data_IF_915655076647
#
_entry.id   IF_915655076647
#
_cell.length_a   1.000
_cell.length_b   1.000
_cell.length_c   1.000
_cell.angle_alpha   90.00
_cell.angle_beta   90.00
_cell.angle_gamma   90.00
#
_symmetry.space_group_name_H-M   'P 1'
#
loop_
_entity.id
_entity.type
_entity.pdbx_description
1 polymer ?
#
# COMPACT_ATOMS: atom_id res chain seq x y z
N UNK A 1 -12.01 -81.25 31.44
CA UNK A 1 -11.23 -79.80 32.17
C UNK A 1 -10.45 -78.84 30.79
N UNK A 2 -10.95 -78.14 30.18
CA UNK A 2 -10.26 -77.22 29.27
C UNK A 2 -8.79 -76.93 28.94
N UNK A 3 -8.61 -76.55 27.74
CA UNK A 3 -9.66 -75.42 26.29
C UNK A 3 -8.45 -76.17 25.50
N UNK A 4 -8.78 -75.92 24.29
CA UNK A 4 -8.50 -75.39 23.21
C UNK A 4 -8.50 -73.74 22.75
N UNK A 5 -6.80 -73.70 22.52
CA UNK A 5 -6.91 -71.73 22.14
C UNK A 5 -6.13 -72.49 20.87
N UNK A 6 -6.58 -71.89 19.37
CA UNK A 6 -5.90 -71.29 18.07
C UNK A 6 -5.83 -69.73 18.40
N UNK A 7 -4.57 -69.30 18.20
CA UNK A 7 -4.40 -67.70 17.77
C UNK A 7 -3.89 -67.67 16.77
N UNK A 8 -4.46 -67.43 15.74
CA UNK A 8 -4.37 -66.45 14.47
C UNK A 8 -3.75 -65.20 14.31
N UNK A 9 -3.05 -64.17 14.16
CA UNK A 9 -3.01 -62.92 14.27
C UNK A 9 -1.62 -62.79 13.16
N UNK A 10 -1.79 -62.53 12.09
CA UNK A 10 -2.54 -61.75 10.84
C UNK A 10 -1.42 -60.05 11.19
N UNK A 11 -0.54 -60.24 9.91
CA UNK A 11 0.29 -59.54 10.07
C UNK A 11 -0.20 -58.40 9.14
N UNK A 12 -0.60 -57.00 9.57
CA UNK A 12 -1.54 -56.18 8.55
C UNK A 12 -0.48 -54.97 8.56
N UNK A 13 -0.80 -55.38 7.01
CA UNK A 13 0.41 -54.38 6.25
C UNK A 13 -0.70 -53.31 6.31
N UNK A 14 0.04 -52.07 6.96
CA UNK A 14 -0.21 -50.96 7.30
C UNK A 14 0.18 -50.18 5.75
N UNK A 15 -0.53 -50.62 4.47
CA UNK A 15 -0.16 -49.81 3.26
C UNK A 15 -0.63 -48.32 3.94
N UNK A 16 -0.28 -47.79 4.16
CA UNK A 16 -0.13 -46.34 4.25
C UNK A 16 -0.59 -45.74 2.96
N UNK A 17 -2.22 -45.45 2.09
CA UNK A 17 -2.03 -44.71 1.42
C UNK A 17 -2.00 -43.19 1.74
N UNK A 18 -0.88 -42.63 1.06
CA UNK A 18 -0.73 -41.69 1.12
C UNK A 18 -1.58 -40.91 -0.17
N UNK A 19 -2.87 -40.66 0.94
CA UNK A 19 -3.90 -39.86 0.04
C UNK A 19 -3.24 -38.53 -0.12
N UNK A 20 -2.78 -38.24 -0.98
CA UNK A 20 -2.39 -37.02 -1.69
C UNK A 20 -3.77 -36.64 -1.96
N UNK A 21 -3.71 -35.11 -0.59
CA UNK A 21 -4.58 -34.07 -0.41
C UNK A 21 -4.55 -33.93 -1.83
N UNK A 22 -5.53 -34.08 -2.69
CA UNK A 22 -6.36 -33.50 -4.06
C UNK A 22 -6.33 -31.93 -3.76
N UNK A 23 -5.30 -31.21 -3.60
CA UNK A 23 -5.63 -29.66 -3.38
C UNK A 23 -6.77 -29.56 -4.13
N UNK A 24 -7.80 -28.92 -3.17
CA UNK A 24 -9.12 -28.43 -4.00
C UNK A 24 -8.61 -26.99 -4.54
N UNK A 25 -7.99 -27.18 -5.54
CA UNK A 25 -8.09 -26.08 -5.89
C UNK A 25 -8.79 -25.02 -6.05
N UNK A 26 -8.53 -23.84 -6.19
CA UNK A 26 -9.33 -22.57 -5.83
C UNK A 26 -9.65 -21.95 -7.50
N UNK A 27 -10.94 -22.10 -8.21
CA UNK A 27 -11.46 -22.14 -9.85
C UNK A 27 -11.18 -20.53 -10.35
N UNK A 28 -10.86 -20.73 -11.54
CA UNK A 28 -11.19 -19.24 -12.02
C UNK A 28 -12.84 -18.78 -12.27
N UNK A 29 -12.92 -17.49 -11.81
CA UNK A 29 -13.80 -16.99 -11.99
C UNK A 29 -14.57 -17.24 -10.77
N UNK A 30 -13.76 -17.99 -9.58
CA UNK A 30 -14.17 -18.03 -8.11
C UNK A 30 -14.23 -16.79 -7.52
N UNK A 31 -15.12 -16.77 -6.27
CA UNK A 31 -15.04 -15.23 -5.32
C UNK A 31 -14.86 -15.38 -4.23
N UNK A 32 -13.70 -15.54 -3.76
CA UNK A 32 -13.36 -15.42 -2.27
C UNK A 32 -13.59 -14.25 -1.27
N UNK A 33 -14.35 -14.44 -0.36
CA UNK A 33 -14.25 -13.43 1.06
C UNK A 33 -13.06 -13.84 1.79
N UNK A 34 -12.39 -12.72 2.04
CA UNK A 34 -11.53 -12.90 3.61
C UNK A 34 -11.77 -11.43 4.39
N UNK A 35 -11.80 -11.93 5.66
CA UNK A 35 -11.47 -10.90 6.42
C UNK A 35 -10.13 -10.62 6.74
N UNK A 36 -9.39 -9.60 7.11
CA UNK A 36 -8.06 -9.29 7.60
C UNK A 36 -8.15 -8.06 8.76
N UNK A 37 -7.78 -7.74 9.43
CA UNK A 37 -7.24 -6.84 10.09
C UNK A 37 -7.55 -7.58 11.76
N UNK A 38 -6.55 -7.64 12.55
CA UNK A 38 -7.44 -7.78 14.09
C UNK A 38 -8.56 -6.76 15.12
N UNK A 39 -7.96 -5.85 14.72
CA UNK A 39 -8.93 -4.84 15.44
C UNK A 39 -9.75 -4.67 14.55
N UNK A 40 -9.37 -3.53 13.79
CA UNK A 40 -10.17 -2.91 12.36
C UNK A 40 -10.19 -4.10 11.29
N UNK A 41 -10.94 -4.60 11.39
CA UNK A 41 -11.66 -5.89 10.67
C UNK A 41 -12.21 -5.31 8.76
N UNK A 42 -11.39 -5.31 8.08
CA UNK A 42 -11.61 -5.25 6.63
C UNK A 42 -12.05 -6.37 5.94
N UNK A 43 -13.08 -6.33 5.30
CA UNK A 43 -13.35 -7.69 4.35
C UNK A 43 -12.84 -7.16 3.08
N UNK A 44 -11.92 -8.34 2.06
CA UNK A 44 -11.82 -8.15 1.16
C UNK A 44 -12.71 -9.49 0.28
N UNK A 45 -13.03 -8.95 -1.11
CA UNK A 45 -13.58 -9.51 -2.14
C UNK A 45 -12.91 -10.15 -2.96
N UNK A 46 -12.13 -11.24 -2.80
CA UNK A 46 -11.53 -11.69 -4.00
C UNK A 46 -11.79 -12.32 -5.32
N UNK A 47 -11.89 -11.75 -6.27
CA UNK A 47 -12.48 -12.34 -7.25
C UNK A 47 -10.75 -12.92 -8.23
N UNK A 48 -11.01 -14.57 -8.72
CA UNK A 48 -9.74 -14.63 -9.49
C UNK A 48 -9.98 -14.92 -11.13
N UNK A 49 -9.93 -14.02 -11.40
CA UNK A 49 -10.52 -13.82 -13.18
C UNK A 49 -9.04 -14.40 -13.75
N UNK A 50 -7.25 -14.27 -13.10
CA UNK A 50 -6.13 -15.05 -13.33
C UNK A 50 -6.37 -16.28 -13.53
N UNK A 51 -6.81 -16.81 -12.62
CA UNK A 51 -6.49 -18.31 -12.63
C UNK A 51 -5.60 -18.84 -11.49
N UNK A 52 -5.11 -17.87 -10.77
CA UNK A 52 -4.19 -18.20 -9.64
C UNK A 52 -5.06 -19.60 -8.59
N UNK A 53 -4.26 -19.99 -8.30
CA UNK A 53 -3.76 -21.07 -7.88
C UNK A 53 -4.41 -20.97 -5.85
N UNK A 54 -5.06 -21.70 -5.34
CA UNK A 54 -5.46 -21.59 -3.53
C UNK A 54 -3.86 -20.60 -3.10
N UNK A 55 -2.14 -21.75 -3.39
CA UNK A 55 -1.33 -21.38 -2.52
C UNK A 55 -1.01 -19.57 -2.95
N UNK A 56 -1.29 -19.40 -4.21
CA UNK A 56 -0.61 -17.86 -4.90
C UNK A 56 -1.61 -16.86 -3.51
N UNK A 57 -2.93 -17.37 -3.86
CA UNK A 57 -4.20 -16.34 -3.05
C UNK A 57 -3.47 -16.22 -2.03
N UNK A 58 -3.25 -17.28 -1.22
CA UNK A 58 -3.30 -16.95 0.20
C UNK A 58 -2.38 -16.66 0.64
N UNK A 59 -1.02 -16.79 -0.42
CA UNK A 59 0.24 -15.89 -0.28
C UNK A 59 -0.25 -13.96 -0.34
N UNK A 60 -1.10 -13.80 -1.69
CA UNK A 60 -1.64 -12.43 -1.82
C UNK A 60 -2.44 -11.81 -0.29
N UNK A 61 -3.26 -12.37 -0.34
CA UNK A 61 -3.94 -12.85 1.44
C UNK A 61 -2.46 -12.20 2.54
N UNK A 62 -1.80 -13.30 2.92
CA UNK A 62 -0.75 -12.98 3.82
C UNK A 62 -0.35 -11.44 3.60
N UNK A 63 -0.11 -11.15 2.09
CA UNK A 63 0.77 -9.70 2.29
C UNK A 63 -0.68 -8.43 2.71
N UNK A 64 -1.48 -8.49 2.37
CA UNK A 64 -2.81 -7.60 2.68
C UNK A 64 -2.93 -7.94 4.29
N UNK A 65 -2.74 -9.18 5.01
CA UNK A 65 -2.60 -8.94 6.29
C UNK A 65 -1.90 -8.44 7.33
N UNK A 66 -0.10 -8.39 6.29
CA UNK A 66 0.74 -7.76 6.90
C UNK A 66 0.56 -6.71 6.84
N UNK A 67 0.19 -5.85 5.60
CA UNK A 67 -0.20 -4.67 5.28
C UNK A 67 -1.46 -3.90 6.68
N UNK A 68 -2.23 -4.99 7.05
CA UNK A 68 -3.12 -4.26 8.37
C UNK A 68 -2.88 -4.65 9.43
N UNK A 69 -1.98 -5.48 9.93
CA UNK A 69 -1.15 -5.71 11.10
C UNK A 69 -0.15 -4.10 11.79
N UNK A 70 0.32 -3.53 10.19
CA UNK A 70 1.13 -2.95 10.41
C UNK A 70 0.33 -1.52 10.76
N UNK A 71 -0.48 -1.34 10.01
CA UNK A 71 -1.45 -0.27 10.31
C UNK A 71 -2.31 0.00 11.38
N UNK A 72 -2.48 -1.25 11.80
CA UNK A 72 -3.44 -1.35 13.10
C UNK A 72 -2.37 -1.00 14.54
N UNK A 73 -1.35 -1.37 14.39
CA UNK A 73 -0.55 -1.24 15.56
C UNK A 73 0.28 -0.04 15.16
N UNK A 74 0.40 0.84 14.31
CA UNK A 74 0.76 2.41 14.31
C UNK A 74 -0.51 3.42 13.98
N UNK A 75 -1.28 3.35 13.56
CA UNK A 75 -2.69 4.27 13.74
C UNK A 75 -4.04 3.83 14.57
N UNK A 76 -5.12 4.34 14.81
CA UNK A 76 -5.88 4.60 15.61
C UNK A 76 -7.11 4.84 14.19
N UNK A 77 -6.94 4.93 13.39
CA UNK A 77 -7.88 5.36 12.28
C UNK A 77 -8.77 4.35 12.19
N UNK A 78 -10.01 4.96 12.37
CA UNK A 78 -11.71 3.83 12.41
C UNK A 78 -12.02 4.05 11.32
N UNK A 79 -13.32 2.98 10.97
CA UNK A 79 -13.88 3.24 9.88
C UNK A 79 -13.62 2.58 8.61
N UNK A 80 -12.27 1.27 7.98
CA UNK A 80 -12.15 1.11 6.87
C UNK A 80 -13.28 0.13 6.50
N UNK A 81 -12.59 0.66 5.10
CA UNK A 81 -14.03 0.24 3.66
C UNK A 81 -13.83 -1.50 3.71
N UNK A 82 -14.56 -2.04 2.95
CA UNK A 82 -14.44 -3.03 2.94
C UNK A 82 -13.64 -2.56 0.65
N UNK A 83 -12.77 -4.33 0.50
CA UNK A 83 -12.45 -3.74 -0.66
C UNK A 83 -12.76 -5.09 -1.78
N UNK A 84 -13.13 -4.67 -3.47
CA UNK A 84 -13.12 -5.75 -3.85
C UNK A 84 -11.93 -5.75 -4.39
N UNK A 85 -11.09 -7.50 -4.52
CA UNK A 85 -9.62 -7.23 -5.66
C UNK A 85 -10.10 -8.51 -6.56
N UNK A 86 -9.39 -7.56 -7.60
CA UNK A 86 -9.60 -8.74 -8.93
C UNK A 86 -8.40 -8.44 -9.26
N UNK A 87 -7.92 -10.35 -9.25
CA UNK A 87 -6.59 -10.98 -9.87
C UNK A 87 -6.37 -11.10 -11.22
N UNK A 88 -5.47 -10.14 -12.11
CA UNK A 88 -5.57 -10.73 -13.20
C UNK A 88 -4.55 -11.27 -13.72
N UNK A 89 -3.73 -11.87 -14.92
CA UNK A 89 -2.32 -11.96 -15.37
C UNK A 89 -2.17 -11.39 -16.53
N UNK A 90 -0.89 -10.81 -17.00
CA UNK A 90 -0.98 -9.98 -17.78
C UNK A 90 -0.53 -11.18 -18.95
N UNK A 91 -0.83 -10.93 -20.48
CA UNK A 91 -0.76 -11.59 -21.55
C UNK A 91 0.41 -11.47 -22.30
N UNK A 92 1.56 -12.23 -23.03
CA UNK A 92 2.79 -12.16 -23.05
C UNK A 92 2.62 -10.53 -24.31
N UNK A 93 1.78 -9.82 -24.28
CA UNK A 93 1.66 -9.32 -25.63
C UNK A 93 1.69 -7.53 -24.93
N UNK A 94 0.72 -7.51 -23.21
CA UNK A 94 0.36 -6.09 -22.98
C UNK A 94 0.64 -6.51 -21.65
N UNK A 95 1.68 -5.72 -20.85
CA UNK A 95 1.86 -5.30 -19.23
C UNK A 95 0.89 -4.29 -19.09
N UNK A 96 -0.02 -4.16 -17.68
CA UNK A 96 -0.25 -4.13 -17.51
C UNK A 96 0.03 -3.82 -16.01
N UNK A 97 -0.10 -2.26 -14.99
CA UNK A 97 0.29 -2.50 -13.94
C UNK A 97 -0.96 -2.59 -12.99
N UNK A 98 -0.69 -2.83 -11.98
CA UNK A 98 -1.59 -3.43 -10.44
C UNK A 98 -1.95 -1.62 -10.29
N UNK A 99 -3.34 -1.39 -10.09
CA UNK A 99 -3.82 -0.16 -9.64
C UNK A 99 -4.69 -0.65 -8.48
N UNK A 100 -4.97 0.64 -7.40
CA UNK A 100 -6.41 0.87 -7.01
C UNK A 100 -7.39 1.61 -7.51
N UNK A 101 -8.58 1.59 -6.96
CA UNK A 101 -9.71 2.49 -7.30
C UNK A 101 -10.50 2.72 -5.61
N UNK A 102 -10.73 3.73 -5.60
CA UNK A 102 -12.28 3.54 -4.19
C UNK A 102 -12.67 2.28 -4.51
N UNK A 103 -12.19 1.71 -2.80
CA UNK A 103 -12.89 0.37 -2.39
C UNK A 103 -12.34 -0.61 -3.34
N UNK A 104 -11.59 -0.43 -4.33
CA UNK A 104 -10.78 -1.61 -5.25
C UNK A 104 -9.89 -1.25 -5.68
N UNK A 105 -8.87 -3.01 -5.51
CA UNK A 105 -7.85 -2.83 -6.36
C UNK A 105 -7.64 -3.92 -7.52
N UNK A 106 -7.13 -3.66 -8.71
CA UNK A 106 -6.81 -4.70 -9.27
C UNK A 106 -4.99 -4.56 -9.45
N UNK A 107 -4.97 -6.37 -9.35
CA UNK A 107 -3.74 -7.09 -9.39
C UNK A 107 -3.52 -7.91 -10.24
N UNK A 108 -2.42 -7.17 -11.08
CA UNK A 108 -1.15 -7.91 -12.14
C UNK A 108 -0.28 -8.34 -11.58
N UNK A 109 0.12 -10.17 -11.97
CA UNK A 109 0.90 -10.66 -11.94
C UNK A 109 1.34 -10.48 -10.26
N UNK A 110 0.26 -10.76 -9.34
CA UNK A 110 0.45 -10.55 -7.66
C UNK A 110 1.26 -11.58 -7.24
N UNK A 111 2.22 -12.28 -7.66
CA UNK A 111 2.73 -12.84 -7.10
C UNK A 111 4.21 -12.32 -6.93
N UNK A 112 4.39 -11.57 -7.81
CA UNK A 112 5.78 -10.50 -7.44
C UNK A 112 6.13 -9.81 -6.44
N UNK A 113 7.25 -10.20 -5.93
CA UNK A 113 7.66 -9.10 -4.01
C UNK A 113 8.03 -7.99 -4.42
N UNK A 114 7.41 -7.16 -6.02
CA UNK A 114 7.82 -5.64 -6.21
C UNK A 114 5.87 -4.45 -5.93
N UNK A 115 5.37 -5.54 -5.63
CA UNK A 115 3.99 -5.28 -5.52
C UNK A 115 3.72 -4.03 -4.28
N UNK A 116 3.15 -3.05 -4.82
CA UNK A 116 3.12 -2.05 -3.82
C UNK A 116 2.23 -1.97 -3.27
N UNK A 117 2.01 -3.02 -2.10
CA UNK A 117 0.67 -3.75 -1.32
C UNK A 117 -0.06 -2.57 -0.30
N UNK A 118 0.99 -2.24 0.32
CA UNK A 118 0.84 -0.78 1.38
C UNK A 118 0.14 0.15 0.74
N UNK A 119 0.63 0.89 -0.73
CA UNK A 119 -0.58 1.73 -1.70
C UNK A 119 -1.61 1.23 -1.75
N UNK A 120 -1.51 0.42 -2.50
CA UNK A 120 -2.75 -0.33 -2.77
C UNK A 120 -3.74 -0.57 -2.12
N UNK A 121 -3.37 -0.82 -0.92
CA UNK A 121 -4.67 -1.74 0.32
C UNK A 121 -5.41 -0.27 0.88
N UNK A 122 -3.85 0.59 1.32
CA UNK A 122 -4.19 1.87 2.22
C UNK A 122 -5.35 2.81 1.20
N UNK A 123 -4.80 3.11 0.46
CA UNK A 123 -5.70 3.94 -1.07
C UNK A 123 -7.06 3.51 -0.55
N UNK A 124 -7.14 1.84 -1.37
CA UNK A 124 -8.68 1.08 -1.54
C UNK A 124 -9.15 1.58 0.13
N UNK A 125 -8.99 1.49 0.77
CA UNK A 125 -9.62 1.07 2.49
C UNK A 125 -9.89 2.36 2.99
N UNK A 126 -8.98 3.67 2.92
CA UNK A 126 -9.05 4.52 3.28
C UNK A 126 -9.41 5.67 1.99
N UNK A 127 -10.18 5.71 1.37
CA UNK A 127 -11.12 6.29 0.05
C UNK A 127 -11.98 6.78 1.42
N UNK A 128 -12.66 8.09 1.07
CA UNK A 128 -13.84 8.50 2.00
C UNK A 128 -15.30 7.67 1.20
N UNK A 129 -16.08 8.05 2.14
CA UNK A 129 -17.98 7.39 1.76
C UNK A 129 -18.04 8.63 1.67
N UNK A 130 -17.90 9.90 1.89
CA UNK A 130 -18.49 11.31 1.22
C UNK A 130 -17.12 12.37 0.99
N UNK A 131 -17.65 12.11 -0.64
CA UNK A 131 -16.45 12.88 -1.54
C UNK A 131 -15.95 14.37 -1.54
N UNK A 132 -15.27 14.51 -0.02
CA UNK A 132 -14.24 15.25 -0.39
C UNK A 132 -12.41 14.96 -0.60
N UNK A 133 -12.66 15.34 -1.93
CA UNK A 133 -11.30 15.33 -2.29
C UNK A 133 -9.82 15.61 -1.56
N UNK A 134 -10.11 16.55 -0.60
CA UNK A 134 -8.95 17.03 0.04
C UNK A 134 -8.77 15.90 0.58
N UNK A 135 -9.00 14.84 1.09
CA UNK A 135 -7.94 13.32 1.48
C UNK A 135 -7.20 13.17 0.66
N UNK A 136 -7.21 13.21 -0.53
CA UNK A 136 -5.95 12.37 -1.60
C UNK A 136 -4.77 12.78 -0.90
N UNK A 137 -4.24 13.79 -1.11
CA UNK A 137 -2.74 14.21 0.06
C UNK A 137 -2.54 13.12 0.76
N UNK A 138 -3.30 13.24 1.85
CA UNK A 138 -2.79 12.64 3.42
C UNK A 138 -2.76 11.21 3.27
N UNK A 139 -3.76 10.62 2.58
CA UNK A 139 -4.29 9.05 2.04
C UNK A 139 -3.10 8.64 0.98
N UNK A 140 -2.76 9.54 0.50
CA UNK A 140 -1.38 9.20 -0.41
C UNK A 140 -0.52 9.22 0.10
N UNK A 141 0.10 10.15 0.79
CA UNK A 141 0.86 10.21 1.87
C UNK A 141 1.19 9.12 2.75
N UNK A 142 0.47 8.83 3.31
CA UNK A 142 0.31 7.48 4.56
C UNK A 142 0.32 6.33 4.00
N UNK A 143 -0.37 5.92 2.90
CA UNK A 143 0.16 4.68 1.94
C UNK A 143 1.35 4.42 1.30
N UNK A 144 2.33 5.40 1.26
CA UNK A 144 3.46 5.83 0.77
C UNK A 144 4.39 6.00 2.01
N UNK A 145 4.19 6.20 2.82
CA UNK A 145 4.94 6.49 3.81
C UNK A 145 5.25 4.49 4.75
N UNK A 146 3.90 4.11 4.86
CA UNK A 146 3.95 2.68 5.17
C UNK A 146 4.57 2.03 4.20
N UNK A 147 4.25 2.02 2.83
CA UNK A 147 5.16 1.16 1.70
C UNK A 147 6.54 1.47 2.41
N UNK A 148 7.46 2.61 2.06
CA UNK A 148 8.94 2.68 2.29
C UNK A 148 9.14 2.50 4.09
N UNK A 149 8.23 2.31 5.09
CA UNK A 149 8.69 1.95 5.66
C UNK A 149 9.33 0.50 6.43
N UNK A 150 7.95 -0.30 5.90
CA UNK A 150 8.07 -1.45 5.88
C UNK A 150 8.24 -2.17 4.61
N UNK A 151 9.06 -2.00 3.63
CA UNK A 151 9.48 -2.52 2.18
C UNK A 151 10.68 -1.94 1.70
N UNK A 152 11.34 -2.46 0.75
CA UNK A 152 12.26 -1.99 0.06
C UNK A 152 11.78 -1.84 -1.61
N UNK A 153 10.27 -1.75 -1.94
CA UNK A 153 9.32 -1.41 -3.24
C UNK A 153 10.05 -0.58 -4.03
N UNK A 154 10.01 0.50 -3.14
CA UNK A 154 10.67 2.16 -3.89
C UNK A 154 12.61 1.93 -4.09
N UNK A 155 12.32 2.07 -5.50
CA UNK A 155 13.92 2.07 -6.09
C UNK A 155 14.86 2.82 -5.48
N UNK A 156 14.40 4.06 -4.65
CA UNK A 156 14.85 5.36 -4.02
C UNK A 156 14.04 5.92 -3.28
N UNK A 157 14.24 6.37 -2.16
CA UNK A 157 13.86 7.00 -0.85
C UNK A 157 13.18 8.26 -1.57
N UNK A 158 12.09 8.37 -1.03
CA UNK A 158 11.58 10.28 -1.66
C UNK A 158 12.32 11.30 -1.18
N UNK A 159 12.57 11.35 0.11
CA UNK A 159 13.92 12.10 0.99
C UNK A 159 15.19 12.21 -0.33
N UNK A 160 15.19 11.17 -0.49
CA UNK A 160 16.36 11.38 -1.70
C UNK A 160 15.99 11.95 -3.22
N UNK A 161 15.24 11.90 -3.33
CA UNK A 161 14.56 11.81 -4.67
C UNK A 161 13.88 14.00 -4.83
N UNK A 162 13.60 14.26 -3.43
CA UNK A 162 13.14 15.27 -3.04
C UNK A 162 14.27 16.32 -2.61
N UNK A 163 15.83 15.99 -2.37
CA UNK A 163 16.25 16.34 -1.93
C UNK A 163 17.09 16.87 -3.34
N UNK A 164 17.25 15.70 -4.71
CA UNK A 164 17.41 16.34 -5.45
C UNK A 164 16.49 17.61 -6.51
N UNK A 165 15.18 17.19 -5.92
CA UNK A 165 14.63 18.37 -6.90
C UNK A 165 14.84 19.66 -6.22
N UNK A 166 14.46 19.83 -5.24
CA UNK A 166 15.04 20.85 -4.43
C UNK A 166 16.48 21.68 -5.01
N UNK A 167 17.23 20.75 -5.30
CA UNK A 167 19.00 21.46 -5.89
C UNK A 167 18.45 21.53 -7.94
N UNK A 168 17.37 21.16 -8.10
CA UNK A 168 17.59 21.23 -9.78
C UNK A 168 16.20 22.13 -9.76
N UNK A 169 15.58 22.38 -8.86
CA UNK A 169 13.86 23.22 -9.19
C UNK A 169 12.86 22.37 -9.76
N UNK A 170 12.61 21.17 -9.30
CA UNK A 170 11.54 20.94 -9.96
C UNK A 170 10.45 19.68 -9.03
N UNK A 171 10.64 20.89 -7.90
CA UNK A 171 9.72 20.51 -6.73
C UNK A 171 7.90 21.82 -6.97
N UNK A 172 7.62 21.48 -6.71
CA UNK A 172 5.88 21.79 -6.51
C UNK A 172 5.85 23.07 -5.12
N UNK A 173 5.39 23.91 -4.98
CA UNK A 173 5.01 24.41 -3.90
C UNK A 173 4.04 23.43 -3.25
N UNK A 174 4.21 23.08 -1.89
CA UNK A 174 3.23 21.83 -1.34
C UNK A 174 1.77 22.12 -1.12
N UNK A 175 1.60 23.93 -1.40
CA UNK A 175 0.04 24.33 -0.92
C UNK A 175 -0.68 23.76 -2.11
N UNK A 176 -0.06 23.55 -3.46
CA UNK A 176 -0.80 23.49 -4.75
C UNK A 176 -1.05 21.73 -4.22
N UNK A 177 -0.41 20.75 -3.99
CA UNK A 177 -0.93 19.60 -3.87
C UNK A 177 -1.68 19.33 -2.66
N UNK A 178 -2.26 20.53 -1.79
CA UNK A 178 -3.17 20.08 -1.04
C UNK A 178 -4.74 20.42 -1.39
N UNK A 179 -4.52 20.77 -2.99
CA UNK A 179 -5.66 21.41 -3.79
C UNK A 179 -6.26 20.28 -4.45
N UNK A 180 -7.61 20.20 -4.27
CA UNK A 180 -8.04 19.17 -5.49
C UNK A 180 -7.75 19.33 -7.35
N UNK A 181 -8.02 20.40 -7.15
CA UNK A 181 -7.18 20.72 -8.41
C UNK A 181 -5.86 20.66 -8.69
N UNK A 182 -5.10 21.09 -7.79
CA UNK A 182 -3.67 20.76 -8.02
C UNK A 182 -3.07 19.38 -7.84
N UNK A 183 -3.80 18.88 -6.96
CA UNK A 183 -3.77 17.03 -6.89
C UNK A 183 -3.81 17.02 -8.06
N UNK A 184 -5.02 16.92 -9.10
CA UNK A 184 -5.54 16.47 -10.42
C UNK A 184 -4.56 16.68 -11.09
N UNK A 185 -4.48 17.97 -11.30
CA UNK A 185 -3.03 18.50 -12.11
C UNK A 185 -1.49 18.07 -12.15
N UNK A 186 -0.96 17.51 -10.99
CA UNK A 186 0.45 17.33 -10.98
C UNK A 186 0.27 16.01 -10.89
N UNK A 187 -0.84 15.39 -10.02
CA UNK A 187 -0.08 14.01 -9.52
C UNK A 187 -1.44 12.63 -10.61
N UNK A 188 -2.75 13.22 -10.77
CA UNK A 188 -3.34 12.79 -11.25
C UNK A 188 -3.39 12.33 -13.31
N UNK A 189 -2.93 13.80 -13.26
CA UNK A 189 -2.64 14.24 -15.50
C UNK A 189 -1.50 14.88 -15.59
N UNK A 190 -0.62 15.04 -14.32
CA UNK A 190 0.85 15.81 -14.38
C UNK A 190 1.93 15.21 -15.30
N UNK A 191 1.82 15.28 -16.21
CA UNK A 191 3.40 15.17 -16.77
C UNK A 191 4.59 14.40 -16.10
N UNK A 192 4.35 15.00 -14.82
CA UNK A 192 5.49 15.09 -13.86
C UNK A 192 4.72 14.46 -12.62
N UNK A 193 4.35 13.41 -12.94
CA UNK A 193 3.12 12.61 -11.79
C UNK A 193 4.05 11.91 -10.47
N UNK A 194 5.48 11.25 -11.01
CA UNK A 194 6.22 10.97 -10.38
C UNK A 194 7.01 11.79 -9.37
N UNK A 195 7.44 12.99 -9.80
CA UNK A 195 7.89 14.29 -8.42
C UNK A 195 6.82 14.38 -8.19
N UNK A 196 5.73 14.52 -8.26
CA UNK A 196 4.13 14.81 -7.10
C UNK A 196 3.88 14.14 -6.24
N UNK A 197 4.14 12.75 -6.28
CA UNK A 197 4.11 11.03 -6.07
C UNK A 197 4.99 11.34 -4.62
N UNK A 198 6.20 11.47 -5.08
CA UNK A 198 7.52 11.48 -4.27
C UNK A 198 7.42 12.64 -3.55
N UNK A 199 7.05 14.15 -3.65
CA UNK A 199 6.95 14.71 -3.28
C UNK A 199 5.67 14.69 -1.61
N UNK A 200 4.94 14.98 -1.85
CA UNK A 200 3.82 13.71 -1.50
C UNK A 200 4.46 13.07 -0.63
N UNK A 201 4.98 11.88 -0.58
CA UNK A 201 5.55 11.05 0.37
C UNK A 201 6.32 11.37 1.49
N UNK A 202 7.63 11.76 0.76
CA UNK A 202 8.67 12.81 1.37
C UNK A 202 8.48 13.58 2.21
N UNK A 203 7.10 14.52 2.11
CA UNK A 203 6.73 15.63 3.11
C UNK A 203 5.42 14.76 4.10
N UNK A 204 5.18 13.61 4.15
CA UNK A 204 3.82 12.85 4.96
C UNK A 204 5.09 12.71 5.78
N UNK A 205 6.26 11.80 5.50
CA UNK A 205 7.21 10.86 6.25
C UNK A 205 7.72 12.22 6.76
N UNK A 206 7.77 13.25 6.62
CA UNK A 206 8.44 14.16 7.42
C UNK A 206 7.46 14.73 8.76
N UNK A 207 6.34 14.92 8.07
CA UNK A 207 5.21 15.15 9.70
C UNK A 207 5.23 14.06 9.94
N UNK A 208 5.02 13.11 9.78
CA UNK A 208 4.49 11.71 10.73
C UNK A 208 5.91 11.71 11.85
N UNK A 209 7.09 11.84 11.05
CA UNK A 209 8.06 11.49 11.73
C UNK A 209 8.58 12.42 12.88
N UNK A 210 8.53 13.89 12.58
CA UNK A 210 8.52 15.29 13.26
C UNK A 210 7.81 15.21 14.06
N UNK A 211 6.22 15.39 13.89
CA UNK A 211 5.45 15.56 14.61
C UNK A 211 4.03 14.40 15.04
N UNK A 212 4.72 13.45 14.51
CA UNK A 212 3.61 12.14 15.33
C UNK A 212 2.78 11.73 14.26
N UNK A 213 2.33 10.07 14.19
CA UNK A 213 1.46 10.06 13.82
C UNK A 213 -0.26 10.59 13.82
N UNK A 214 -0.17 10.75 15.52
CA UNK A 214 -1.55 11.25 15.65
C UNK A 214 -1.79 12.84 15.15
N UNK A 215 -1.06 13.67 15.00
CA UNK A 215 -1.23 14.74 13.83
C UNK A 215 -1.86 14.58 12.62
N UNK A 216 -1.13 13.40 12.30
CA UNK A 216 -1.21 13.23 10.64
C UNK A 216 -2.98 12.49 10.50
N UNK A 217 -3.05 11.63 11.61
CA UNK A 217 -4.47 11.17 11.56
C UNK A 217 -5.46 12.23 11.76
N UNK A 218 -5.17 13.43 12.33
CA UNK A 218 -6.00 14.72 12.68
C UNK A 218 -5.88 15.07 11.29
N UNK A 219 -5.28 15.36 10.55
CA UNK A 219 -5.43 15.82 9.27
C UNK A 219 -6.04 14.90 8.70
N UNK A 220 -6.08 14.05 8.22
CA UNK A 220 -6.66 12.62 7.66
C UNK A 220 -7.96 12.74 8.13
N UNK A 221 -8.85 13.28 8.98
CA UNK A 221 -9.71 13.14 9.26
C UNK A 221 -10.63 14.86 9.04
N UNK A 222 -9.90 15.56 8.61
CA UNK A 222 -10.43 17.09 8.50
C UNK A 222 -10.60 16.81 6.73
N UNK A 223 -12.04 17.92 7.09
CA UNK A 223 -12.75 18.04 5.47
C UNK A 223 -12.20 19.27 4.49
N UNK A 224 -11.18 19.79 5.25
CA UNK A 224 -10.22 21.11 4.24
C UNK A 224 -8.96 21.10 5.32
N UNK A 225 -7.83 20.14 4.41
CA UNK A 225 -6.63 20.34 5.04
C UNK A 225 -6.11 21.61 4.50
N UNK A 226 -6.00 22.62 3.99
CA UNK A 226 -5.37 23.61 4.11
C UNK A 226 -5.80 24.81 5.05
N UNK A 227 -7.19 24.62 5.78
CA UNK A 227 -7.78 25.39 6.70
C UNK A 227 -7.54 24.42 8.09
N UNK A 228 -6.99 23.15 8.12
CA UNK A 228 -6.25 22.56 9.65
C UNK A 228 -4.95 22.46 9.36
N UNK A 229 -4.42 22.71 8.59
CA UNK A 229 -2.88 22.53 8.93
C UNK A 229 -2.48 23.63 9.81
N UNK A 230 -2.91 24.75 9.96
CA UNK A 230 -2.66 25.61 10.85
C UNK A 230 -2.75 25.10 11.99
N UNK A 231 -4.17 24.61 12.73
CA UNK A 231 -4.82 24.38 13.90
C UNK A 231 -3.76 23.36 14.24
N UNK A 232 -3.63 22.08 13.77
CA UNK A 232 -3.12 20.31 13.77
C UNK A 232 -2.00 20.78 14.21
N UNK A 233 -1.45 21.70 13.43
CA UNK A 233 0.50 21.70 13.20
C UNK A 233 0.80 23.22 13.81
N UNK A 234 -0.48 24.19 14.64
CA UNK A 234 0.22 25.60 14.96
C UNK A 234 0.99 26.11 14.23
N UNK A 235 1.30 25.80 12.50
CA UNK A 235 2.29 26.39 11.56
C UNK A 235 1.24 26.24 10.19
N UNK A 236 1.63 27.26 9.55
CA UNK A 236 1.10 27.90 8.36
C UNK A 236 1.64 26.58 6.77
N UNK A 237 1.09 26.15 6.15
CA UNK A 237 1.84 25.43 4.84
C UNK A 237 3.27 25.96 4.22
N UNK A 238 3.22 26.71 4.51
CA UNK A 238 4.90 27.83 3.74
C UNK A 238 5.45 27.37 5.31
N UNK A 239 5.48 27.54 6.04
CA UNK A 239 6.09 27.34 7.42
C UNK A 239 6.71 25.68 7.20
N UNK A 240 5.67 24.93 7.04
CA UNK A 240 5.88 23.36 7.04
C UNK A 240 6.69 23.37 6.40
N UNK A 241 6.60 23.56 5.00
CA UNK A 241 7.47 23.61 3.87
C UNK A 241 8.95 23.79 3.82
N UNK A 242 9.01 25.41 4.80
CA UNK A 242 10.43 26.05 4.89
C UNK A 242 10.87 24.40 5.92
N UNK A 243 10.45 23.87 7.12
CA UNK A 243 10.38 23.13 7.98
C UNK A 243 11.45 21.98 7.31
N UNK A 244 10.36 21.35 6.29
CA UNK A 244 10.97 19.85 5.47
C UNK A 244 11.88 20.59 4.66
N UNK A 245 11.88 21.50 3.95
CA UNK A 245 13.24 22.07 2.71
C UNK A 245 14.42 22.35 3.74
N UNK A 246 14.31 22.53 5.39
CA UNK A 246 15.57 22.63 6.32
C UNK A 246 15.97 21.35 6.51
N UNK A 247 14.79 20.56 6.77
CA UNK A 247 15.37 18.66 6.82
C UNK A 247 15.89 18.02 5.57
N UNK A 248 15.38 18.20 4.45
CA UNK A 248 16.45 17.92 3.09
C UNK A 248 17.70 18.37 3.08
N UNK A 249 17.66 19.28 3.75
CA UNK A 249 19.20 20.16 3.47
C UNK A 249 20.04 20.00 4.51
N UNK A 250 19.95 19.35 5.42
CA UNK A 250 20.54 19.14 6.61
C UNK A 250 20.60 17.53 7.02
N UNK A 251 19.80 16.81 6.53
CA UNK A 251 20.18 15.43 6.84
C UNK A 251 20.73 14.66 4.91
N UNK A 252 21.54 13.87 5.42
CA UNK A 252 22.13 12.73 4.46
C UNK A 252 20.97 12.29 4.38
N UNK A 253 21.18 11.40 2.96
CA UNK A 253 20.42 10.85 2.26
C UNK A 253 21.05 9.72 1.26
N UNK A 254 20.38 8.69 0.79
CA UNK A 254 21.43 8.16 -0.38
C UNK A 254 21.58 8.77 -1.20
N UNK A 255 22.78 8.37 -2.23
CA UNK A 255 22.60 8.89 -3.92
C UNK A 255 21.81 8.81 -4.50
N UNK A 256 21.01 9.34 -5.64
CA UNK A 256 20.31 8.48 -6.32
C UNK A 256 21.01 7.97 -7.87
N UNK A 257 20.85 6.92 -8.24
CA UNK A 257 21.48 6.19 -9.34
C UNK A 257 21.20 7.39 -10.60
N UNK A 258 22.33 7.31 -11.46
CA UNK A 258 22.25 7.95 -12.93
C UNK A 258 21.28 7.85 -12.86
N UNK A 259 20.26 6.49 -13.06
CA UNK A 259 19.42 6.88 -14.23
C UNK A 259 18.18 7.82 -14.08
N UNK A 260 18.18 7.76 -12.05
CA UNK A 260 17.22 8.76 -12.02
C UNK A 260 17.27 9.89 -12.17
N UNK A 261 18.92 10.25 -12.15
CA UNK A 261 19.17 11.82 -12.15
C UNK A 261 19.04 11.92 -13.33
N UNK A 262 19.35 11.12 -14.70
CA UNK A 262 18.78 11.32 -15.68
C UNK A 262 16.97 11.62 -16.15
N UNK A 263 16.10 10.81 -15.60
CA UNK A 263 14.87 10.94 -15.69
C UNK A 263 14.21 12.29 -15.12
N UNK A 264 14.74 12.66 -13.98
CA UNK A 264 14.29 13.79 -13.40
C UNK A 264 14.91 14.78 -14.34
N UNK A 265 16.36 15.42 -14.84
CA UNK A 265 17.04 16.21 -15.51
C UNK A 265 16.56 16.67 -16.87
N UNK A 266 15.81 15.48 -17.39
CA UNK A 266 15.43 15.68 -19.40
C UNK A 266 14.12 16.47 -18.79
N UNK A 267 13.69 16.81 -17.58
CA UNK A 267 12.63 18.33 -17.57
C UNK A 267 12.73 19.03 -17.92
#
# INVERSE_FOLDING_TARGET
MKKIIIFVSLLLFLSGCSQAEKEMGFQKDETLTVIIGDEQKVTLRIENKGGYTKKEIDHITAQFRKVMKNFEKETNILHLQGVWVTLLRNDETTYNESHNEENKITLYDATDETQFYYVLLLNAILSPYDYSFSGEFVRDGLANYFEEKYTNSFYEESHSIMKFCLEHDCQYPIEELFTSSGYEQNVVNGDDYWVAANQISSFSTFLIDTYGMDKFEELYKSINIESNLENIYVKSAEELENEWIAFLKTNSFDELSEDTKHILSVR
#
